data_IF_359898413676
#
_entry.id   IF_359898413676
#
_cell.length_a   1.000
_cell.length_b   1.000
_cell.length_c   1.000
_cell.angle_alpha   90.00
_cell.angle_beta   90.00
_cell.angle_gamma   90.00
#
_symmetry.space_group_name_H-M   'P 1'
#
loop_
_entity.id
_entity.type
_entity.pdbx_description
1 polymer ?
#
# COMPACT_ATOMS: atom_id res chain seq x y z
N UNK A 1 -2.20 14.41 -4.02
CA UNK A 1 -1.66 14.98 -2.53
C UNK A 1 -1.09 14.14 -2.22
N UNK A 2 0.32 14.36 -1.76
CA UNK A 2 0.90 13.41 -1.52
C UNK A 2 0.71 12.82 -0.33
N UNK A 3 1.40 11.10 -0.31
CA UNK A 3 0.69 10.39 0.67
C UNK A 3 1.34 10.33 2.21
N UNK A 4 0.63 10.95 2.90
CA UNK A 4 1.06 10.79 4.51
C UNK A 4 2.03 9.83 5.04
N UNK A 5 3.39 9.68 6.13
CA UNK A 5 4.02 8.82 6.26
C UNK A 5 3.68 8.13 6.83
N UNK A 6 2.41 7.97 7.39
CA UNK A 6 2.17 7.04 8.33
C UNK A 6 2.03 5.42 7.72
N UNK A 7 1.78 5.58 6.82
CA UNK A 7 1.55 4.26 5.65
C UNK A 7 2.52 3.28 5.86
N UNK A 8 4.07 3.93 6.17
CA UNK A 8 5.24 2.91 6.37
C UNK A 8 5.12 2.20 7.73
N UNK A 9 4.88 3.19 9.02
CA UNK A 9 4.34 2.36 10.12
C UNK A 9 3.20 1.39 9.94
N UNK A 10 2.12 2.00 9.04
CA UNK A 10 0.74 0.83 9.14
C UNK A 10 1.29 -0.31 8.33
N UNK A 11 2.32 -0.37 7.51
CA UNK A 11 2.64 -1.42 6.52
C UNK A 11 3.64 -2.15 7.67
N UNK A 12 4.44 -1.72 7.95
CA UNK A 12 5.45 -2.56 9.40
C UNK A 12 4.14 -3.24 10.53
N UNK A 13 3.27 -1.96 10.83
CA UNK A 13 2.49 -3.09 11.80
C UNK A 13 1.74 -4.64 11.16
N UNK A 14 1.04 -4.76 9.70
CA UNK A 14 0.86 -5.59 9.09
C UNK A 14 1.47 -6.45 8.80
N UNK A 15 2.64 -6.40 7.82
CA UNK A 15 3.50 -7.26 8.21
C UNK A 15 4.41 -8.00 8.84
N UNK A 16 5.34 -7.14 10.01
CA UNK A 16 5.08 -8.03 11.32
C UNK A 16 4.51 -8.04 12.11
N UNK A 17 3.27 -7.45 12.23
CA UNK A 17 2.43 -8.43 13.13
C UNK A 17 1.60 -9.62 12.09
N UNK A 18 1.47 -9.46 11.43
CA UNK A 18 1.22 -10.91 11.04
C UNK A 18 2.47 -12.36 11.31
N UNK A 19 3.65 -11.63 10.81
CA UNK A 19 4.61 -12.77 11.45
C UNK A 19 4.23 -13.14 13.23
N UNK A 20 3.94 -11.96 14.10
CA UNK A 20 3.76 -12.26 15.46
C UNK A 20 2.92 -12.89 15.62
N UNK A 21 1.56 -12.61 14.43
CA UNK A 21 0.03 -13.36 14.98
C UNK A 21 0.21 -14.80 14.53
N UNK A 22 0.86 -15.26 13.41
CA UNK A 22 1.43 -16.28 12.94
C UNK A 22 2.28 -16.97 13.65
N UNK A 23 2.59 -16.56 14.58
CA UNK A 23 4.24 -16.82 15.46
C UNK A 23 5.30 -17.15 14.71
N UNK A 24 5.58 -17.07 13.77
CA UNK A 24 6.75 -16.96 13.33
C UNK A 24 7.63 -15.92 13.85
N UNK A 25 7.58 -14.81 14.54
CA UNK A 25 7.96 -14.09 14.99
C UNK A 25 8.06 -13.46 16.12
N UNK A 26 8.69 -13.48 17.02
CA UNK A 26 8.84 -12.45 18.40
C UNK A 26 9.23 -11.18 18.35
N UNK A 27 8.57 -10.46 19.20
CA UNK A 27 9.06 -9.09 19.55
C UNK A 27 10.46 -8.59 19.47
N UNK A 28 10.91 -9.51 20.60
CA UNK A 28 12.54 -9.53 20.54
C UNK A 28 13.26 -9.21 19.44
N UNK A 29 13.05 -9.13 18.26
CA UNK A 29 13.07 -8.91 17.22
C UNK A 29 13.35 -7.99 16.36
N UNK A 30 11.99 -7.14 16.59
CA UNK A 30 11.35 -5.66 16.51
C UNK A 30 10.81 -5.13 17.02
N UNK A 31 10.53 -4.90 18.19
CA UNK A 31 10.03 -4.31 19.15
C UNK A 31 10.80 -3.02 18.68
N UNK A 32 12.18 -2.84 18.60
CA UNK A 32 13.16 -1.19 18.41
C UNK A 32 12.88 -1.22 17.24
N UNK A 33 12.22 -1.63 16.26
CA UNK A 33 12.06 -1.19 14.56
C UNK A 33 12.13 0.47 14.21
N UNK A 34 13.06 1.01 14.09
CA UNK A 34 13.09 2.49 14.35
C UNK A 34 12.34 3.52 13.48
N UNK A 35 11.08 2.60 12.82
CA UNK A 35 10.07 3.18 11.94
C UNK A 35 8.81 3.86 13.33
N UNK A 36 9.10 3.03 14.17
CA UNK A 36 7.79 3.38 15.35
C UNK A 36 8.63 4.47 16.13
N UNK A 37 9.96 5.48 16.01
CA UNK A 37 9.86 6.21 16.21
C UNK A 37 9.86 7.53 15.64
N UNK A 38 9.25 7.26 14.56
CA UNK A 38 8.41 8.80 13.85
C UNK A 38 7.10 9.78 14.40
N UNK A 39 6.27 8.31 14.76
CA UNK A 39 5.09 8.30 15.30
C UNK A 39 4.57 7.66 17.04
N UNK A 40 4.12 8.59 17.53
CA UNK A 40 3.55 7.42 19.29
C UNK A 40 2.34 7.14 18.69
N UNK A 41 2.13 6.00 18.48
CA UNK A 41 1.18 5.16 17.92
C UNK A 41 0.11 4.99 19.36
N UNK A 42 -1.07 4.78 19.46
CA UNK A 42 -2.13 4.89 20.32
C UNK A 42 -3.07 4.17 20.01
N UNK A 43 -4.28 3.14 20.47
CA UNK A 43 -5.19 2.59 20.22
C UNK A 43 -6.34 2.53 20.73
N UNK A 44 -7.43 3.32 20.34
CA UNK A 44 -8.52 3.19 21.33
C UNK A 44 -9.90 2.79 20.85
N UNK A 45 -10.95 2.40 21.38
CA UNK A 45 -12.34 2.79 21.17
C UNK A 45 -12.73 3.53 20.13
N UNK A 46 -13.54 3.58 18.86
CA UNK A 46 -14.08 4.27 18.41
C UNK A 46 -15.50 5.56 19.20
N UNK A 47 -16.10 3.99 19.59
CA UNK A 47 -17.54 4.58 20.46
C UNK A 47 -17.33 5.19 22.22
N UNK A 48 -16.60 4.05 22.40
CA UNK A 48 -16.63 5.02 23.92
C UNK A 48 -15.45 5.67 24.29
N UNK A 49 -14.47 5.87 23.45
CA UNK A 49 -13.16 6.29 23.35
C UNK A 49 -11.96 6.16 24.75
N UNK A 50 -12.35 4.60 24.89
CA UNK A 50 -11.43 3.96 26.31
C UNK A 50 -10.25 3.78 25.20
N UNK A 51 -9.26 4.09 26.06
CA UNK A 51 -7.63 3.44 25.59
C UNK A 51 -7.42 2.66 25.72
N UNK A 52 -7.53 1.79 24.36
CA UNK A 52 -6.98 -0.15 24.46
C UNK A 52 -5.57 -0.30 24.66
N UNK A 53 -4.48 0.85 23.79
CA UNK A 53 -3.53 0.42 24.26
C UNK A 53 -2.51 1.76 23.91
N UNK A 54 -1.45 1.94 24.30
CA UNK A 54 -0.38 3.21 24.28
C UNK A 54 1.04 2.72 23.24
N UNK A 55 0.77 1.43 22.60
CA UNK A 55 2.17 1.17 22.52
C UNK A 55 1.17 0.01 21.16
N UNK A 56 2.02 -0.51 20.10
CA UNK A 56 1.51 -0.96 19.02
C UNK A 56 2.20 -3.02 19.66
N UNK A 57 3.15 -3.32 20.37
CA UNK A 57 3.29 -4.36 21.57
C UNK A 57 2.07 -4.65 22.02
N UNK A 58 1.52 -3.92 23.12
CA UNK A 58 0.49 -3.73 23.61
C UNK A 58 -1.04 -4.38 23.06
N UNK A 59 -1.00 -3.49 22.04
CA UNK A 59 -2.41 -3.99 20.97
C UNK A 59 -2.19 -5.13 20.50
N UNK A 60 -1.10 -5.13 19.66
CA UNK A 60 -1.21 -7.15 19.48
C UNK A 60 -1.04 -8.52 20.13
N UNK A 61 -0.75 -7.90 21.05
CA UNK A 61 -0.92 -9.47 21.97
C UNK A 61 -2.12 -8.87 22.38
N UNK A 62 -3.10 -7.48 22.54
CA UNK A 62 -3.91 -7.71 23.25
C UNK A 62 -5.11 -8.38 21.73
N UNK A 63 -4.62 -8.13 20.78
CA UNK A 63 -5.55 -8.41 19.38
C UNK A 63 -5.23 -10.10 19.17
N UNK A 64 -3.94 -10.98 19.66
CA UNK A 64 -3.82 -12.24 20.35
C UNK A 64 -4.61 -12.68 20.68
N UNK A 65 -4.71 -12.13 21.72
CA UNK A 65 -5.39 -12.66 23.07
C UNK A 65 -6.98 -12.68 22.49
N UNK A 66 -7.31 -12.25 21.89
CA UNK A 66 -8.82 -11.85 21.45
C UNK A 66 -8.67 -13.00 19.97
N UNK A 67 -8.22 -13.61 19.88
CA UNK A 67 -8.05 -14.78 18.55
C UNK A 67 -8.14 -14.10 17.30
N UNK A 68 -7.43 -13.07 16.82
CA UNK A 68 -6.95 -12.15 15.88
C UNK A 68 -6.03 -12.94 15.41
N UNK A 69 -6.35 -13.88 13.89
CA UNK A 69 -4.93 -14.28 13.23
C UNK A 69 -4.34 -13.49 12.23
N UNK A 70 -4.99 -12.73 12.00
CA UNK A 70 -3.72 -11.61 10.42
C UNK A 70 -4.96 -10.33 10.74
N UNK A 71 -3.72 -9.28 10.39
CA UNK A 71 -4.00 -7.73 9.62
C UNK A 71 -4.46 -7.76 8.51
N UNK A 72 -4.89 -6.87 7.95
CA UNK A 72 -4.48 -6.19 6.08
C UNK A 72 -4.76 -4.88 6.10
N UNK A 73 -4.11 -4.38 5.47
CA UNK A 73 -4.58 -2.92 4.92
C UNK A 73 -5.16 -3.10 3.88
N UNK A 74 -5.80 -1.74 3.91
CA UNK A 74 -7.08 -1.10 2.57
C UNK A 74 -7.02 0.59 2.90
N UNK A 75 -7.87 0.32 1.30
CA UNK A 75 -7.68 1.73 1.12
C UNK A 75 -9.19 2.44 1.39
N UNK A 76 -8.94 3.41 2.37
CA UNK A 76 -9.88 4.23 3.14
C UNK A 76 -11.06 4.53 2.04
N UNK A 77 -11.06 4.09 1.28
CA UNK A 77 -12.45 4.41 -0.04
C UNK A 77 -13.35 3.06 0.28
N UNK A 78 -12.81 2.05 0.83
CA UNK A 78 -13.34 1.19 0.91
C UNK A 78 -14.83 2.04 1.85
N UNK A 79 -14.45 2.77 3.02
CA UNK A 79 -15.28 3.15 4.15
C UNK A 79 -15.98 4.48 3.39
N UNK A 80 -15.97 5.16 2.32
CA UNK A 80 -16.63 6.37 2.07
C UNK A 80 -17.76 6.63 2.56
N UNK A 81 -18.93 5.50 2.54
CA UNK A 81 -19.92 5.70 2.49
C UNK A 81 -20.76 5.10 4.27
N UNK A 82 -19.50 5.23 4.98
CA UNK A 82 -19.96 4.99 6.51
C UNK A 82 -19.97 6.37 6.80
N UNK A 83 -21.16 6.18 8.03
CA UNK A 83 -20.96 7.32 8.80
C UNK A 83 -20.19 7.21 10.30
N UNK A 84 -19.52 8.60 10.74
CA UNK A 84 -18.50 8.80 11.76
C UNK A 84 -19.41 8.51 12.47
N UNK A 85 -19.39 7.05 13.50
CA UNK A 85 -20.45 6.90 14.81
C UNK A 85 -20.02 7.89 15.92
N UNK A 86 -18.50 8.73 15.86
CA UNK A 86 -18.64 9.58 17.26
C UNK A 86 -18.42 10.83 16.81
N UNK A 87 -19.22 12.10 17.11
CA UNK A 87 -18.60 13.53 16.43
C UNK A 87 -17.93 13.57 17.35
N UNK A 88 -17.04 13.49 18.82
CA UNK A 88 -16.03 13.64 19.14
C UNK A 88 -15.13 13.30 18.45
N UNK A 89 -14.56 12.48 17.73
CA UNK A 89 -13.30 12.54 16.71
C UNK A 89 -13.48 12.60 15.11
N UNK A 90 -12.49 12.93 14.98
CA UNK A 90 -12.76 13.70 13.23
C UNK A 90 -11.35 12.54 12.73
N UNK A 91 -12.05 11.67 12.31
CA UNK A 91 -11.27 10.29 11.03
C UNK A 91 -10.69 11.13 10.08
N UNK A 92 -9.26 10.92 10.43
CA UNK A 92 -8.49 11.49 9.15
C UNK A 92 -8.36 10.72 7.90
N UNK A 93 -8.23 11.87 7.13
CA UNK A 93 -8.48 11.47 5.06
C UNK A 93 -7.33 10.87 4.58
N UNK A 94 -6.72 9.99 5.71
CA UNK A 94 -5.57 8.97 5.36
C UNK A 94 -6.29 8.35 4.27
N UNK A 95 -4.94 7.88 3.34
CA UNK A 95 -5.25 6.81 1.90
C UNK A 95 -5.39 4.85 2.73
N UNK A 96 -5.00 5.01 3.86
CA UNK A 96 -4.80 3.38 4.59
C UNK A 96 -5.81 3.17 6.20
N UNK A 97 -6.11 2.66 6.05
CA UNK A 97 -6.78 1.96 7.32
C UNK A 97 -6.08 0.66 7.77
N UNK A 98 -5.73 0.16 8.88
CA UNK A 98 -5.75 -1.91 9.25
C UNK A 98 -7.12 -2.34 9.33
N UNK A 99 -7.14 -3.72 8.92
CA UNK A 99 -8.20 -4.45 9.42
C UNK A 99 -7.72 -5.74 10.31
N UNK A 100 -8.10 -6.08 11.57
CA UNK A 100 -7.90 -6.95 12.25
C UNK A 100 -8.78 -8.23 11.93
N UNK A 101 -8.63 -9.50 11.52
CA UNK A 101 -9.35 -10.42 11.19
C UNK A 101 -9.53 -11.68 12.73
N UNK A 102 -10.64 -11.70 13.38
CA UNK A 102 -11.30 -12.85 13.62
C UNK A 102 -11.79 -13.81 12.76
N UNK A 103 -12.74 -14.61 13.84
CA UNK A 103 -12.89 -15.96 12.92
C UNK A 103 -14.49 -15.05 12.05
N UNK A 104 -15.44 -14.96 13.10
CA UNK A 104 -16.74 -14.20 12.69
C UNK A 104 -16.44 -12.14 12.75
N UNK A 105 -15.55 -11.70 12.55
CA UNK A 105 -15.36 -10.38 12.88
C UNK A 105 -14.51 -9.69 12.43
N UNK A 106 -14.57 -8.55 11.45
CA UNK A 106 -13.17 -7.93 11.09
C UNK A 106 -13.59 -6.53 11.25
N UNK A 107 -12.74 -6.00 12.28
CA UNK A 107 -12.38 -4.89 12.96
C UNK A 107 -11.30 -3.47 12.17
N UNK A 108 -12.16 -2.65 11.65
CA UNK A 108 -11.30 -1.71 11.24
C UNK A 108 -10.24 -0.59 12.31
N UNK A 109 -8.80 -0.07 12.09
CA UNK A 109 -7.95 0.63 12.65
C UNK A 109 -7.82 1.83 11.99
N UNK A 110 -8.67 3.18 12.29
CA UNK A 110 -8.74 4.30 11.42
C UNK A 110 -8.13 5.34 12.03
N UNK A 111 -7.02 6.26 11.46
CA UNK A 111 -6.37 7.10 12.20
C UNK A 111 -7.47 8.20 12.32
N UNK A 112 -7.72 9.43 13.64
CA UNK A 112 -8.23 9.98 13.78
C UNK A 112 -8.09 10.83 14.91
N UNK A 113 -8.33 12.37 15.26
CA UNK A 113 -7.99 13.06 15.96
C UNK A 113 -9.28 13.17 16.97
N UNK A 114 -8.94 13.22 18.67
CA UNK A 114 -9.82 13.37 19.13
C UNK A 114 -10.45 15.12 19.40
N UNK A 115 -11.34 15.54 19.46
CA UNK A 115 -11.54 16.70 19.64
C UNK A 115 -11.91 16.98 20.82
N UNK A 116 -11.05 18.82 21.14
CA UNK A 116 -11.58 18.63 22.53
C UNK A 116 -12.77 19.31 22.93
N UNK A 117 -13.39 18.49 23.74
CA UNK A 117 -14.81 19.57 24.34
C UNK A 117 -15.37 20.44 24.45
N UNK A 118 -13.99 21.62 24.28
CA UNK A 118 -13.72 23.13 24.72
C UNK A 118 -13.01 23.61 23.57
N UNK A 119 -12.56 23.45 22.64
CA UNK A 119 -12.52 23.64 21.58
C UNK A 119 -13.23 24.09 20.71
N UNK A 120 -13.20 25.50 20.32
CA UNK A 120 -13.92 26.52 19.40
C UNK A 120 -13.24 26.78 18.20
N UNK A 121 -13.60 26.73 17.14
CA UNK A 121 -12.99 27.13 15.70
C UNK A 121 -13.47 28.70 15.80
N UNK A 122 -14.05 29.17 16.33
CA UNK A 122 -14.21 31.19 16.66
C UNK A 122 -12.85 31.75 17.99
N UNK A 123 -12.19 30.44 18.38
CA UNK A 123 -11.47 30.75 19.43
C UNK A 123 -9.96 29.86 19.77
N UNK A 124 -9.35 29.84 18.51
CA UNK A 124 -8.20 29.04 18.33
C UNK A 124 -7.10 29.29 19.77
N UNK A 125 -7.89 28.91 20.95
CA UNK A 125 -6.55 28.75 21.84
C UNK A 125 -5.21 27.50 21.64
N UNK A 126 -4.46 28.43 20.98
CA UNK A 126 -2.76 27.31 20.54
C UNK A 126 -2.17 27.40 22.07
N UNK A 127 -1.70 25.90 22.35
CA UNK A 127 -0.74 25.96 23.54
C UNK A 127 0.25 26.63 22.91
N UNK A 128 1.38 27.46 23.90
CA UNK A 128 2.42 27.60 23.52
C UNK A 128 3.35 26.25 22.38
N UNK A 129 4.19 27.44 22.07
CA UNK A 129 5.30 25.68 21.19
C UNK A 129 6.12 25.18 22.30
N UNK A 130 6.40 25.78 23.29
CA UNK A 130 7.52 25.20 24.23
C UNK A 130 6.93 24.23 25.10
N UNK A 131 5.42 24.31 24.93
CA UNK A 131 4.47 23.29 25.48
C UNK A 131 3.76 21.99 24.55
N UNK A 132 4.18 21.81 23.25
CA UNK A 132 4.30 21.37 22.78
C UNK A 132 4.94 19.73 22.80
N UNK A 133 4.34 18.90 22.20
CA UNK A 133 5.18 17.69 22.30
C UNK A 133 5.73 17.80 21.29
N UNK A 134 6.92 17.45 20.97
CA UNK A 134 8.15 17.44 19.69
C UNK A 134 7.30 16.22 18.75
N UNK A 135 6.89 14.96 19.42
CA UNK A 135 6.65 13.96 18.95
C UNK A 135 5.41 13.75 18.05
N UNK A 136 4.84 13.39 17.19
CA UNK A 136 3.80 13.55 16.58
C UNK A 136 2.88 11.88 17.10
N UNK A 137 1.32 12.05 17.83
CA UNK A 137 1.16 11.18 18.52
C UNK A 137 -0.06 10.71 17.23
N UNK A 138 -0.36 9.46 16.95
CA UNK A 138 -1.21 8.71 15.89
C UNK A 138 -1.89 7.88 16.59
N UNK A 139 -3.83 8.13 16.24
CA UNK A 139 -4.20 7.45 17.08
C UNK A 139 -5.33 6.51 16.17
N UNK A 140 -5.19 4.82 16.60
CA UNK A 140 -6.27 3.92 15.58
C UNK A 140 -7.40 3.95 16.20
N UNK A 141 -8.19 4.31 15.93
CA UNK A 141 -9.52 4.08 16.32
C UNK A 141 -10.46 2.70 15.90
N UNK A 142 -10.41 2.08 17.09
CA UNK A 142 -11.10 0.74 16.72
C UNK A 142 -12.24 1.07 16.47
N UNK A 143 -12.98 0.41 15.11
CA UNK A 143 -14.46 0.19 14.45
C UNK A 143 -14.91 -0.86 13.65
N UNK A 144 -16.30 -1.91 14.48
CA UNK A 144 -16.16 -2.67 13.33
C UNK A 144 -17.08 -2.93 12.54
N UNK A 145 -16.47 -2.93 11.89
CA UNK A 145 -17.00 -3.76 10.21
C UNK A 145 -18.58 -4.45 10.26
N UNK A 146 -19.47 -3.57 9.19
CA UNK A 146 -20.66 -4.89 9.08
C UNK A 146 -20.48 -5.43 7.39
N UNK A 147 -20.79 -6.29 7.40
CA UNK A 147 -21.07 -7.26 6.13
C UNK A 147 -20.82 -6.74 5.06
N UNK A 148 -21.43 -5.55 4.64
CA UNK A 148 -21.17 -4.56 3.13
C UNK A 148 -19.50 -4.47 3.29
N UNK A 149 -18.94 -3.85 4.41
CA UNK A 149 -17.42 -3.78 4.07
C UNK A 149 -16.35 -4.43 4.41
N UNK A 150 -17.19 -5.66 5.21
CA UNK A 150 -16.74 -7.01 5.40
C UNK A 150 -16.38 -7.65 4.49
N UNK A 151 -17.45 -7.51 3.09
CA UNK A 151 -16.86 -8.67 2.05
C UNK A 151 -16.06 -7.89 0.86
N UNK A 152 -16.48 -6.73 1.14
CA UNK A 152 -15.53 -5.50 0.54
C UNK A 152 -13.90 -5.83 0.68
N UNK A 153 -13.14 -5.82 1.75
CA UNK A 153 -12.24 -6.67 2.90
C UNK A 153 -11.92 -7.56 2.33
N UNK A 154 -12.84 -8.56 2.12
CA UNK A 154 -12.51 -9.85 1.47
C UNK A 154 -11.92 -9.84 -0.20
N UNK A 155 -12.67 -9.08 -0.84
CA UNK A 155 -12.42 -8.55 -2.37
C UNK A 155 -11.25 -8.35 -2.58
N UNK A 156 -10.84 -7.71 -1.91
CA UNK A 156 -9.15 -6.55 -1.51
C UNK A 156 -8.13 -7.53 -1.21
N UNK A 157 -8.28 -8.65 -1.06
CA UNK A 157 -7.19 -9.64 -0.47
C UNK A 157 -7.27 -11.22 -1.18
N UNK A 158 -7.70 -10.80 -2.56
CA UNK A 158 -7.95 -11.81 -3.72
C UNK A 158 -6.33 -12.05 -3.68
N UNK A 159 -6.00 -13.72 -4.20
CA UNK A 159 -4.43 -13.72 -4.94
C UNK A 159 -3.93 -12.66 -5.93
N UNK A 160 -3.05 -12.54 -6.21
CA UNK A 160 -2.49 -11.76 -7.10
C UNK A 160 -1.46 -11.96 -7.99
N UNK A 161 -1.22 -11.61 -9.20
CA UNK A 161 0.08 -12.22 -9.96
C UNK A 161 0.81 -10.40 -10.33
N UNK A 162 2.25 -10.23 -9.73
CA UNK A 162 2.88 -9.73 -9.33
C UNK A 162 3.77 -9.38 -11.29
N UNK A 163 4.04 -10.07 -11.62
CA UNK A 163 4.12 -9.82 -12.61
C UNK A 163 3.54 -8.94 -13.52
N UNK A 164 1.86 -9.31 -13.26
CA UNK A 164 1.22 -8.17 -13.96
C UNK A 164 0.91 -6.53 -13.50
N UNK A 165 0.94 -6.84 -12.05
CA UNK A 165 1.16 -5.43 -11.30
C UNK A 165 2.46 -4.43 -11.66
N UNK A 166 3.77 -5.81 -12.05
CA UNK A 166 4.89 -4.88 -12.47
C UNK A 166 4.72 -4.20 -13.73
N UNK A 167 4.25 -4.78 -14.78
CA UNK A 167 4.51 -5.14 -16.18
C UNK A 167 3.28 -3.65 -16.31
N UNK A 168 1.94 -3.33 -15.64
CA UNK A 168 1.34 -2.27 -15.48
C UNK A 168 2.01 -1.15 -14.86
N UNK A 169 2.27 -1.31 -13.72
CA UNK A 169 2.91 -0.41 -12.98
C UNK A 169 3.55 0.60 -14.11
N UNK A 170 4.80 -0.09 -15.38
CA UNK A 170 5.52 -0.28 -15.42
C UNK A 170 5.28 0.66 -17.26
N UNK A 171 4.02 0.49 -17.31
CA UNK A 171 2.59 0.97 -18.39
C UNK A 171 2.43 2.49 -17.88
N UNK A 172 1.46 2.36 -16.68
CA UNK A 172 1.10 3.44 -16.16
C UNK A 172 1.65 4.77 -15.62
N UNK A 173 2.98 4.50 -14.91
CA UNK A 173 3.76 5.08 -14.57
C UNK A 173 5.23 5.32 -15.19
N UNK A 174 5.76 4.51 -15.21
CA UNK A 174 7.28 4.77 -15.55
C UNK A 174 7.70 4.86 -17.06
N UNK A 175 6.64 4.12 -17.95
CA UNK A 175 6.82 5.13 -19.32
C UNK A 175 5.57 6.05 -20.21
N UNK A 176 6.03 6.50 -18.97
CA UNK A 176 4.66 8.03 -19.50
C UNK A 176 6.08 9.24 -19.63
N UNK A 177 5.26 10.38 -20.28
CA UNK A 177 5.87 11.53 -21.10
C UNK A 177 6.67 12.63 -19.80
N UNK A 178 5.97 12.50 -18.87
CA UNK A 178 6.78 12.90 -17.41
C UNK A 178 7.53 12.33 -16.81
N UNK A 179 8.07 11.43 -17.09
CA UNK A 179 9.08 10.42 -16.38
C UNK A 179 10.06 10.42 -17.28
N UNK A 180 10.47 10.58 -18.61
CA UNK A 180 11.74 10.82 -19.65
C UNK A 180 12.79 10.69 -19.06
N UNK A 181 12.82 11.71 -17.96
CA UNK A 181 14.12 12.38 -17.21
C UNK A 181 14.13 11.69 -15.81
N UNK A 182 13.06 10.80 -15.51
CA UNK A 182 13.18 9.90 -14.24
C UNK A 182 14.68 9.39 -13.85
N UNK A 183 15.26 9.47 -13.38
CA UNK A 183 16.49 8.70 -12.92
C UNK A 183 16.31 7.30 -11.64
N UNK A 184 16.69 5.99 -12.15
CA UNK A 184 15.94 4.57 -11.16
C UNK A 184 16.79 5.20 -9.81
N UNK A 185 16.13 4.90 -8.65
CA UNK A 185 16.91 5.26 -7.64
C UNK A 185 18.39 3.87 -7.74
N UNK A 186 18.72 4.15 -7.35
CA UNK A 186 20.31 3.40 -7.38
C UNK A 186 20.25 1.96 -5.98
N UNK A 187 19.06 2.85 -4.91
CA UNK A 187 18.66 1.42 -3.92
C UNK A 187 17.87 0.33 -4.29
N UNK A 188 17.61 0.68 -5.31
CA UNK A 188 16.00 0.09 -5.52
C UNK A 188 16.16 -1.80 -5.70
N UNK A 189 17.47 -2.50 -5.60
CA UNK A 189 17.42 -3.62 -5.18
C UNK A 189 18.18 -4.41 -3.26
N UNK A 190 17.88 -3.03 -3.10
CA UNK A 190 17.69 -3.48 -1.53
C UNK A 190 16.61 -3.51 -1.26
N UNK A 191 17.06 -3.80 0.35
CA UNK A 191 15.39 -3.72 1.24
C UNK A 191 14.96 -2.48 1.61
N UNK A 192 13.65 -2.02 1.65
CA UNK A 192 13.03 -1.26 1.49
C UNK A 192 12.70 -0.56 3.05
N UNK A 193 13.42 0.28 3.46
CA UNK A 193 13.69 0.55 4.57
C UNK A 193 12.68 2.12 5.24
N UNK A 194 12.22 2.70 4.67
CA UNK A 194 11.09 3.98 4.63
C UNK A 194 11.30 5.09 5.81
N UNK A 195 12.99 4.62 5.98
CA UNK A 195 13.51 6.13 6.38
C UNK A 195 14.89 6.21 6.44
N UNK A 196 15.72 7.27 6.58
CA UNK A 196 17.00 7.50 6.38
C UNK A 196 17.96 6.57 6.99
N UNK A 197 18.87 5.93 6.09
CA UNK A 197 19.69 4.98 6.57
C UNK A 197 21.47 5.08 5.81
N UNK A 198 22.49 5.22 7.13
CA UNK A 198 23.92 5.39 6.69
C UNK A 198 24.09 4.11 6.06
N UNK A 199 24.36 3.89 4.41
CA UNK A 199 24.60 2.51 4.09
C UNK A 199 25.68 2.33 4.38
N UNK A 200 27.23 2.94 4.79
CA UNK A 200 28.26 2.64 5.36
C UNK A 200 28.37 1.93 6.95
N UNK A 201 27.08 1.93 7.53
CA UNK A 201 26.89 1.34 8.61
C UNK A 201 25.43 0.54 9.04
N UNK A 202 25.28 -0.27 8.21
CA UNK A 202 24.18 -1.08 8.10
C UNK A 202 24.53 -1.82 9.47
N UNK A 203 23.54 -1.92 10.30
CA UNK A 203 23.91 -3.06 11.53
C UNK A 203 22.60 -3.84 11.58
N UNK A 204 22.87 -5.08 12.00
CA UNK A 204 21.89 -5.52 12.21
C UNK A 204 20.17 -5.13 13.44
N UNK A 205 20.56 -4.09 13.86
CA UNK A 205 19.36 -3.02 14.14
C UNK A 205 18.59 -2.59 13.52
N UNK A 206 18.81 -2.44 12.13
CA UNK A 206 18.20 -1.69 10.85
C UNK A 206 17.36 -2.56 10.30
N UNK A 207 15.82 -2.40 10.45
CA UNK A 207 14.99 -3.27 10.11
C UNK A 207 13.92 -2.74 9.14
N UNK A 208 13.72 -3.53 7.83
CA UNK A 208 13.30 -2.80 6.42
C UNK A 208 11.75 -2.85 6.50
N UNK A 209 10.88 -2.23 6.29
CA UNK A 209 9.43 -2.25 6.58
C UNK A 209 9.00 -3.75 6.37
N UNK A 210 9.23 -4.81 5.17
CA UNK A 210 8.90 -5.44 5.11
C UNK A 210 9.73 -6.93 5.71
N UNK A 211 9.38 -7.86 6.69
CA UNK A 211 10.58 -8.79 7.04
C UNK A 211 11.21 -9.48 5.72
N UNK A 212 12.52 -9.67 5.74
CA UNK A 212 13.95 -9.97 5.22
C UNK A 212 13.87 -11.44 4.88
N UNK A 213 12.76 -12.41 5.79
CA UNK A 213 12.70 -14.05 5.62
C UNK A 213 12.09 -14.55 4.38
N UNK A 214 11.61 -12.97 3.95
CA UNK A 214 10.57 -13.77 2.58
C UNK A 214 11.24 -13.36 1.34
N UNK A 215 11.40 -13.82 0.24
CA UNK A 215 11.84 -13.44 -1.06
C UNK A 215 10.74 -12.26 -1.38
N UNK A 216 10.82 -11.00 -1.00
CA UNK A 216 9.79 -10.04 -0.99
C UNK A 216 10.77 -8.92 -2.51
N UNK A 217 11.98 -9.66 -3.16
CA UNK A 217 12.78 -8.23 -3.94
C UNK A 217 11.87 -7.12 -4.93
N UNK A 218 10.22 -7.56 -5.37
CA UNK A 218 9.74 -7.15 -6.20
C UNK A 218 9.08 -6.32 -5.35
N UNK A 219 8.27 -6.28 -4.07
CA UNK A 219 7.72 -5.60 -3.59
C UNK A 219 8.81 -4.32 -2.67
N UNK A 220 10.42 -4.90 -2.14
CA UNK A 220 11.00 -3.39 -1.73
C UNK A 220 11.69 -2.81 -3.38
N UNK A 221 11.88 -3.73 -4.79
CA UNK A 221 11.89 -2.38 -5.60
C UNK A 221 10.87 -1.61 -6.22
N UNK A 222 9.71 -1.78 -6.26
CA UNK A 222 8.59 -1.21 -6.78
C UNK A 222 7.94 0.19 -5.32
N UNK A 223 8.78 -0.39 -4.00
CA UNK A 223 8.20 0.83 -3.07
C UNK A 223 9.72 1.53 -3.44
N UNK A 224 10.80 1.18 -3.55
CA UNK A 224 11.92 2.09 -3.86
C UNK A 224 11.92 3.05 -5.41
N UNK A 225 11.20 2.22 -6.17
CA UNK A 225 11.09 2.74 -7.53
C UNK A 225 9.60 4.26 -7.53
N UNK A 226 8.64 3.63 -7.29
CA UNK A 226 7.40 4.35 -6.86
C UNK A 226 7.40 5.79 -5.95
N UNK A 227 7.81 4.91 -4.98
CA UNK A 227 8.18 6.58 -3.86
C UNK A 227 9.18 7.47 -4.67
N UNK A 228 10.28 7.63 -4.91
CA UNK A 228 11.71 8.33 -5.82
C UNK A 228 10.55 8.64 -7.09
N UNK A 229 9.57 8.41 -7.89
CA UNK A 229 8.69 8.69 -8.80
C UNK A 229 7.65 9.67 -8.75
N UNK A 230 7.56 9.65 -7.20
CA UNK A 230 6.30 10.78 -6.30
C UNK A 230 6.97 11.72 -6.06
N UNK A 231 8.21 11.55 -5.32
CA UNK A 231 9.70 12.50 -5.05
C UNK A 231 9.91 13.87 -5.78
N UNK A 232 10.18 12.60 -7.36
CA UNK A 232 10.42 13.65 -8.56
C UNK A 232 8.97 14.12 -9.30
N UNK A 233 8.51 13.75 -9.29
CA UNK A 233 7.04 14.22 -9.66
C UNK A 233 6.75 15.95 -9.07
N UNK A 234 6.50 15.09 -7.58
CA UNK A 234 6.07 16.40 -6.30
C UNK A 234 7.49 17.90 -6.87
N UNK A 235 8.64 17.25 -7.16
CA UNK A 235 9.60 18.22 -7.07
C UNK A 235 9.82 19.28 -8.59
N UNK A 236 9.07 18.02 -10.06
CA UNK A 236 9.18 18.39 -10.68
C UNK A 236 7.67 19.56 -10.71
N UNK A 237 6.40 19.38 -10.03
CA UNK A 237 5.05 20.24 -9.76
C UNK A 237 5.90 21.59 -9.18
N UNK A 238 6.64 21.72 -8.47
CA UNK A 238 7.25 23.13 -7.58
C UNK A 238 8.27 23.99 -8.48
N UNK A 239 8.94 23.01 -9.34
CA UNK A 239 9.51 23.73 -10.16
C UNK A 239 9.44 23.35 -11.93
N UNK A 240 8.01 23.87 -12.58
CA UNK A 240 7.30 23.32 -13.49
C UNK A 240 8.23 24.31 -14.42
N UNK A 241 9.62 23.94 -15.13
CA UNK A 241 10.33 24.21 -16.04
C UNK A 241 10.83 23.04 -17.26
N UNK A 242 10.44 23.07 -18.11
CA UNK A 242 11.18 22.34 -19.27
C UNK A 242 12.62 22.09 -19.22
N UNK A 243 13.37 21.44 -19.36
CA UNK A 243 14.87 21.06 -19.48
C UNK A 243 15.50 22.15 -20.26
N UNK A 244 14.91 22.93 -20.96
CA UNK A 244 15.65 24.13 -22.06
C UNK A 244 15.45 25.53 -20.99
N UNK A 245 15.07 25.31 -19.57
CA UNK A 245 14.65 26.92 -18.73
C UNK A 245 13.52 27.52 -19.04
N UNK A 246 12.72 26.84 -20.47
CA UNK A 246 11.33 27.49 -20.42
C UNK A 246 10.16 27.03 -19.35
N UNK A 247 9.46 27.54 -18.99
CA UNK A 247 8.34 27.87 -18.14
C UNK A 247 6.91 26.42 -18.80
N UNK A 248 6.77 25.67 -17.77
CA UNK A 248 5.85 24.64 -18.57
C UNK A 248 4.11 25.29 -19.07
N UNK A 249 4.10 24.67 -19.60
CA UNK A 249 2.22 25.74 -20.05
C UNK A 249 1.07 25.42 -19.33
N UNK A 250 0.23 26.40 -19.02
CA UNK A 250 -0.78 26.22 -18.09
C UNK A 250 -1.51 24.71 -18.02
N UNK A 251 -1.80 24.18 -19.52
CA UNK A 251 -2.07 22.81 -19.75
C UNK A 251 -1.24 21.97 -19.33
N UNK A 252 0.30 21.88 -19.86
CA UNK A 252 1.27 20.91 -19.24
C UNK A 252 1.19 20.53 -17.69
N UNK A 253 1.03 22.01 -17.21
CA UNK A 253 1.02 21.55 -15.41
C UNK A 253 -0.19 21.26 -14.95
N UNK A 254 -1.39 21.33 -15.67
CA UNK A 254 -2.45 20.79 -14.99
C UNK A 254 -2.39 19.10 -15.15
N UNK A 255 -1.84 18.07 -16.64
CA UNK A 255 -2.15 17.54 -16.97
C UNK A 255 -0.55 16.37 -16.26
N UNK A 256 0.50 16.85 -15.47
CA UNK A 256 1.37 16.77 -14.60
C UNK A 256 0.66 16.41 -13.00
N UNK A 257 -0.20 17.79 -13.01
CA UNK A 257 -0.75 17.43 -11.30
C UNK A 257 -1.87 16.07 -11.40
N UNK A 258 -2.53 16.30 -12.93
CA UNK A 258 -3.40 14.63 -13.00
C UNK A 258 -2.32 13.86 -12.62
N UNK A 259 -1.12 13.91 -13.41
CA UNK A 259 -0.40 12.36 -13.52
C UNK A 259 -0.21 11.67 -12.33
N UNK A 260 0.95 13.45 -11.17
CA UNK A 260 1.00 13.21 -10.18
C UNK A 260 0.14 12.81 -9.09
N UNK A 261 -1.01 13.16 -9.57
CA UNK A 261 -2.45 12.45 -8.49
C UNK A 261 -2.50 10.83 -8.74
N UNK A 262 -2.62 10.68 -10.15
CA UNK A 262 -2.63 9.23 -10.39
C UNK A 262 -1.40 8.05 -9.56
N UNK A 263 -0.33 9.17 -9.80
CA UNK A 263 0.89 8.19 -9.38
C UNK A 263 0.66 8.14 -7.99
N UNK A 264 0.41 8.57 -7.45
CA UNK A 264 -0.32 8.90 -5.76
C UNK A 264 -1.17 8.03 -5.30
N UNK A 265 -2.13 7.90 -6.20
CA UNK A 265 -3.26 6.32 -6.30
C UNK A 265 -3.05 4.95 -6.65
N UNK A 266 -1.93 5.27 -7.50
CA UNK A 266 -1.50 3.94 -7.62
C UNK A 266 -0.63 3.22 -6.77
N UNK A 267 0.31 4.49 -6.18
CA UNK A 267 0.95 4.10 -5.22
C UNK A 267 0.49 3.77 -3.84
N UNK A 268 -0.94 4.26 -3.64
CA UNK A 268 -1.88 3.82 -2.00
C UNK A 268 -1.99 2.61 -2.13
N UNK A 269 -2.70 1.74 -3.86
CA UNK A 269 -2.79 0.54 -4.11
C UNK A 269 -1.70 -0.43 -4.04
N UNK A 270 -0.64 -0.03 -4.35
CA UNK A 270 0.89 -1.04 -4.38
C UNK A 270 0.98 -1.10 -2.70
N UNK A 271 1.02 -0.33 -1.84
CA UNK A 271 1.28 -0.41 -0.42
C UNK A 271 -0.10 -1.58 0.04
N UNK A 272 -0.94 -1.60 -0.30
CA UNK A 272 -2.02 -2.08 0.42
C UNK A 272 -1.84 -3.63 -0.80
N UNK A 273 -1.38 -3.96 -1.58
CA UNK A 273 -1.14 -5.08 -2.39
C UNK A 273 -0.06 -5.69 -1.84
N UNK A 274 1.06 -4.57 -1.26
CA UNK A 274 2.88 -5.22 -0.78
C UNK A 274 2.38 -6.13 0.52
N UNK A 275 0.90 -4.95 1.73
CA UNK A 275 1.03 -5.19 2.71
C UNK A 275 0.47 -6.65 3.02
N UNK A 276 -0.51 -6.71 1.92
CA UNK A 276 -1.17 -8.48 2.35
C UNK A 276 -0.86 -9.62 1.57
N UNK A 277 0.13 -9.47 0.58
CA UNK A 277 0.86 -10.53 -0.22
C UNK A 277 2.31 -10.13 -0.45
N UNK A 278 3.22 -9.52 0.61
CA UNK A 278 4.58 -9.45 0.33
C UNK A 278 5.19 -10.53 0.35
N UNK A 279 5.46 -11.55 0.80
CA UNK A 279 5.19 -13.02 1.51
C UNK A 279 5.48 -13.76 -0.06
N UNK A 280 4.93 -13.58 -1.13
CA UNK A 280 4.94 -13.99 -2.29
C UNK A 280 5.50 -12.98 -3.36
N UNK A 281 6.05 -11.73 -3.22
CA UNK A 281 6.51 -10.64 -4.18
C UNK A 281 7.75 -10.77 -4.96
N UNK A 282 7.89 -11.73 -5.52
CA UNK A 282 8.83 -11.94 -6.70
C UNK A 282 8.26 -11.77 -8.12
N UNK A 283 8.43 -11.32 -9.07
CA UNK A 283 9.03 -12.01 -10.34
C UNK A 283 9.17 -12.93 -10.39
N UNK A 284 8.12 -13.91 -11.19
CA UNK A 284 8.69 -15.18 -12.04
C UNK A 284 8.96 -14.95 -12.92
N UNK A 285 10.31 -15.45 -13.34
CA UNK A 285 10.92 -15.38 -14.79
C UNK A 285 9.84 -16.12 -15.80
N UNK A 286 9.38 -15.50 -16.95
CA UNK A 286 9.15 -16.58 -18.14
C UNK A 286 9.72 -17.39 -18.13
N UNK A 287 9.38 -18.99 -18.42
CA UNK A 287 9.77 -20.32 -18.61
C UNK A 287 10.42 -20.00 -20.02
N UNK A 288 12.07 -19.88 -20.11
CA UNK A 288 13.07 -19.65 -21.22
C UNK A 288 12.41 -20.78 -21.77
N UNK A 289 11.31 -20.41 -23.30
CA UNK A 289 10.96 -21.37 -24.25
C UNK A 289 12.87 -22.20 -24.52
N UNK A 290 13.10 -23.42 -24.03
CA UNK A 290 13.90 -24.06 -24.03
C UNK A 290 13.52 -24.31 -25.64
N UNK A 291 14.15 -24.14 -26.66
CA UNK A 291 14.10 -24.69 -27.72
C UNK A 291 14.14 -25.49 -28.04
N UNK A 292 13.41 -26.83 -28.17
CA UNK A 292 13.90 -28.65 -28.25
C UNK A 292 13.33 -28.54 -29.38
N UNK A 293 14.00 -27.76 -30.37
CA UNK A 293 14.12 -28.35 -31.86
C UNK A 293 15.61 -28.88 -32.52
N UNK A 294 15.72 -30.17 -31.41
CA UNK A 294 16.98 -31.11 -31.94
C UNK A 294 16.88 -32.50 -30.80
N UNK A 295 14.98 -32.94 -31.10
CA UNK A 295 15.31 -34.81 -31.51
C UNK A 295 14.11 -34.81 -32.61
N UNK A 296 14.93 -35.10 -33.19
CA UNK A 296 14.50 -36.35 -34.46
C UNK A 296 13.33 -36.48 -34.53
N UNK A 297 12.62 -35.99 -35.69
CA UNK A 297 11.47 -36.56 -36.82
C UNK A 297 11.08 -38.16 -36.94
N UNK A 298 9.68 -38.09 -36.47
CA UNK A 298 9.19 -39.19 -36.99
C UNK A 298 7.36 -38.75 -37.07
N UNK A 299 7.10 -39.34 -38.65
CA UNK A 299 6.00 -38.95 -39.13
C UNK A 299 4.67 -39.41 -38.44
N UNK A 300 3.73 -37.68 -38.72
CA UNK A 300 2.71 -38.88 -39.17
C UNK A 300 1.14 -37.09 -39.36
N UNK A 301 0.90 -37.81 -40.92
CA UNK A 301 -0.18 -36.56 -41.82
C UNK A 301 -1.22 -36.55 -40.74
N UNK A 302 -1.66 -35.36 -40.85
CA UNK A 302 -2.90 -35.45 -40.99
C UNK A 302 -3.75 -33.91 -41.05
N UNK A 303 -4.04 -33.80 -42.47
CA UNK A 303 -5.30 -32.45 -42.65
C UNK A 303 -6.11 -31.94 -42.09
N UNK A 304 -6.33 -31.02 -41.68
CA UNK A 304 -7.81 -30.61 -41.32
C UNK A 304 -7.82 -29.12 -41.23
N UNK A 305 -9.29 -29.41 -42.22
CA UNK A 305 -10.14 -27.68 -42.76
C UNK A 305 -10.30 -26.72 -41.60
N UNK A 306 -10.19 -25.24 -42.20
CA UNK A 306 -10.25 -24.32 -41.59
C UNK A 306 -11.99 -24.74 -41.26
N UNK A 307 -12.36 -24.42 -40.33
CA UNK A 307 -14.09 -24.50 -39.90
C UNK A 307 -14.15 -23.06 -39.23
N UNK A 308 -14.51 -21.95 -39.60
CA UNK A 308 -14.97 -20.87 -38.53
C UNK A 308 -16.02 -21.25 -38.19
N UNK A 309 -15.80 -21.59 -36.77
CA UNK A 309 -17.08 -21.71 -35.71
C UNK A 309 -16.98 -21.23 -34.66
N UNK A 310 -17.56 -20.07 -33.58
CA UNK A 310 -18.13 -20.05 -32.28
C UNK A 310 -16.87 -19.97 -31.18
N UNK A 311 -16.03 -20.02 -31.47
CA UNK A 311 -14.80 -19.93 -30.78
C UNK A 311 -13.99 -18.28 -30.93
N UNK A 312 -13.90 -17.75 -31.72
CA UNK A 312 -13.87 -16.65 -31.68
C UNK A 312 -14.32 -15.49 -31.40
N UNK A 313 -16.35 -15.80 -31.22
CA UNK A 313 -16.53 -14.73 -30.76
C UNK A 313 -17.17 -15.66 -29.20
N UNK A 314 -16.36 -16.38 -28.65
CA UNK A 314 -16.35 -17.35 -27.11
C UNK A 314 -14.74 -16.28 -27.09
N UNK A 315 -14.13 -16.37 -26.86
CA UNK A 315 -12.86 -15.40 -26.80
C UNK A 315 -12.81 -14.24 -26.81
N UNK A 316 -13.76 -13.88 -27.40
CA UNK A 316 -13.75 -12.12 -27.57
C UNK A 316 -15.11 -11.61 -26.07
N UNK A 317 -15.98 -12.71 -26.18
CA UNK A 317 -16.82 -12.52 -24.70
C UNK A 317 -16.23 -12.43 -23.82
N UNK A 318 -15.09 -13.45 -23.57
CA UNK A 318 -14.10 -13.88 -22.19
C UNK A 318 -13.47 -12.80 -22.24
N UNK A 319 -12.80 -12.13 -23.37
CA UNK A 319 -11.59 -11.10 -23.11
C UNK A 319 -12.46 -9.90 -23.07
N UNK A 320 -13.39 -9.22 -23.25
CA UNK A 320 -14.48 -8.25 -22.82
C UNK A 320 -15.05 -8.31 -21.37
N UNK A 321 -15.43 -9.68 -20.65
CA UNK A 321 -15.44 -9.58 -19.90
C UNK A 321 -14.27 -9.81 -18.66
N UNK A 322 -13.24 -10.02 -18.93
CA UNK A 322 -11.82 -9.43 -18.20
C UNK A 322 -12.03 -8.00 -18.40
N UNK A 323 -11.65 -7.56 -19.57
CA UNK A 323 -11.80 -5.96 -19.56
C UNK A 323 -12.84 -5.34 -18.75
N UNK A 324 -13.64 -6.00 -18.81
CA UNK A 324 -14.85 -5.22 -18.26
C UNK A 324 -14.82 -5.47 -16.29
N UNK A 325 -14.05 -6.82 -15.83
CA UNK A 325 -13.77 -6.88 -14.29
C UNK A 325 -12.55 -5.84 -14.45
N UNK A 326 -11.73 -5.67 -14.86
CA UNK A 326 -10.21 -4.81 -14.79
C UNK A 326 -10.49 -3.29 -14.60
N UNK A 327 -11.44 -2.79 -15.55
CA UNK A 327 -12.04 -1.63 -15.35
C UNK A 327 -12.94 -1.51 -14.37
N UNK A 328 -13.96 -2.09 -14.14
CA UNK A 328 -14.64 -1.84 -12.74
C UNK A 328 -13.87 -2.50 -11.57
N UNK A 329 -13.03 -2.74 -11.26
CA UNK A 329 -12.40 -3.13 -10.59
C UNK A 329 -10.83 -2.02 -9.94
N UNK A 330 -11.05 -1.42 -11.15
CA UNK A 330 -9.52 -0.59 -10.91
C UNK A 330 -10.11 0.63 -10.77
N UNK A 331 -11.44 1.12 -11.16
CA UNK A 331 -12.59 2.36 -11.31
C UNK A 331 -12.24 3.22 -12.25
N UNK A 332 -12.39 2.73 -13.26
CA UNK A 332 -12.63 3.71 -14.70
C UNK A 332 -13.72 4.06 -15.25
#
# INVERSE_FOLDING_TARGET
MALDQIWKQQLTLVTYGNEFLAGNLNFSRWIEHPIFNQNRLIFRDLRSQHLLAQHFQIWLEGLKKQGVKKLSLHLSSILNDEQNPNINVELLPFSHFIVSHQANKKTAWICGLELAAWYNSDNEFEAPLSQRTTLREESFWRYELNDKFAKKVDADLQKLNWNEIAVFLERELFNHKYTEDFLEPEQQDFPFYGYEIDPTAISSKQLALIPTDYPADCAHRLLHRTQALTDYLEEKRRHPYHDSGELMSPEEQINLRNFSQKTDDLFAKLIVKIANHYQTAQLTAEPEIIDRTMETSEHFNQVHHHKVGTAGVIKLIILTVIICMVAYYFGL
#
